data_IF_214179636592
#
_entry.id   IF_214179636592
#
_cell.length_a   1.000
_cell.length_b   1.000
_cell.length_c   1.000
_cell.angle_alpha   90.00
_cell.angle_beta   90.00
_cell.angle_gamma   90.00
#
_symmetry.space_group_name_H-M   'P 1'
#
loop_
_entity.id
_entity.type
_entity.pdbx_description
1 polymer ?
#
# COMPACT_ATOMS: atom_id res chain seq x y z
N UNK A 1 3.06 15.02 27.39
CA UNK A 1 1.15 15.09 27.19
C UNK A 1 2.14 15.99 25.98
N UNK A 2 2.74 17.10 25.63
CA UNK A 2 2.73 18.34 24.50
C UNK A 2 2.89 17.52 23.37
N UNK A 3 4.12 16.59 23.30
CA UNK A 3 4.58 16.40 22.12
C UNK A 3 3.45 15.04 21.27
N UNK A 4 2.67 14.29 22.29
CA UNK A 4 1.69 13.62 21.74
C UNK A 4 0.13 14.63 20.86
N UNK A 5 -0.03 15.59 21.98
CA UNK A 5 -0.86 16.14 21.47
C UNK A 5 -0.34 17.33 19.39
N UNK A 6 0.80 17.08 19.58
CA UNK A 6 1.15 17.56 18.47
C UNK A 6 1.25 16.71 17.29
N UNK A 7 1.98 15.38 17.98
CA UNK A 7 1.40 14.59 16.68
C UNK A 7 0.10 14.32 16.48
N UNK A 8 -0.67 14.24 17.41
CA UNK A 8 -1.94 13.78 16.67
C UNK A 8 -2.84 15.11 15.77
N UNK A 9 -2.63 16.19 16.41
CA UNK A 9 -2.43 17.51 15.24
C UNK A 9 -1.64 17.23 13.80
N UNK A 10 -0.90 16.75 13.62
CA UNK A 10 -0.03 16.28 12.79
C UNK A 10 -0.71 15.27 11.70
N UNK A 11 -1.26 14.15 12.74
CA UNK A 11 -1.89 13.21 11.75
C UNK A 11 -3.44 13.74 11.58
N UNK A 12 -4.16 14.59 12.26
CA UNK A 12 -5.46 15.06 11.81
C UNK A 12 -5.48 15.74 10.47
N UNK A 13 -4.65 16.68 10.79
CA UNK A 13 -4.19 17.41 9.23
C UNK A 13 -4.03 16.67 8.36
N UNK A 14 -2.62 16.13 8.46
CA UNK A 14 -2.57 14.84 7.18
C UNK A 14 -3.85 14.03 6.58
N UNK A 15 -4.57 13.59 7.76
CA UNK A 15 -6.14 12.53 7.39
C UNK A 15 -6.90 13.46 6.52
N UNK A 16 -6.59 14.88 7.17
CA UNK A 16 -7.66 15.97 6.17
C UNK A 16 -7.67 16.12 4.55
N UNK A 17 -6.00 16.11 4.68
CA UNK A 17 -5.63 16.50 3.11
C UNK A 17 -5.51 15.48 2.60
N UNK A 18 -5.48 14.17 2.79
CA UNK A 18 -6.16 13.18 2.34
C UNK A 18 -7.52 12.61 1.79
N UNK A 19 -8.33 13.31 2.74
CA UNK A 19 -10.17 13.61 2.50
C UNK A 19 -10.07 14.70 1.68
N UNK A 20 -9.40 15.26 1.79
CA UNK A 20 -9.84 16.56 0.30
C UNK A 20 -9.36 16.30 -1.03
N UNK A 21 -8.48 15.54 -0.67
CA UNK A 21 -7.45 14.51 -2.14
C UNK A 21 -8.43 13.44 -2.46
N UNK A 22 -9.52 12.45 -1.53
CA UNK A 22 -10.33 11.55 -2.34
C UNK A 22 -11.45 12.60 -2.65
N UNK A 23 -11.86 13.20 -1.81
CA UNK A 23 -13.40 14.32 -2.56
C UNK A 23 -12.83 14.90 -3.83
N UNK A 24 -11.25 15.21 -4.40
CA UNK A 24 -11.15 15.52 -5.62
C UNK A 24 -11.40 14.76 -6.72
N UNK A 25 -10.67 13.50 -6.29
CA UNK A 25 -10.53 12.11 -7.00
C UNK A 25 -11.92 11.57 -7.23
N UNK A 26 -12.62 11.71 -6.11
CA UNK A 26 -14.48 11.27 -6.71
C UNK A 26 -14.65 11.98 -7.49
N UNK A 27 -14.58 13.94 -7.64
CA UNK A 27 -15.39 14.94 -8.37
C UNK A 27 -14.56 14.21 -9.67
N UNK A 28 -13.17 14.30 -9.92
CA UNK A 28 -12.88 14.11 -11.44
C UNK A 28 -13.48 12.52 -11.78
N UNK A 29 -13.44 11.84 -11.15
CA UNK A 29 -14.41 10.34 -11.21
C UNK A 29 -15.23 10.75 -11.80
N UNK A 30 -16.88 11.59 -11.75
CA UNK A 30 -17.77 11.91 -11.52
C UNK A 30 -17.74 12.33 -12.94
N UNK A 31 -17.06 13.46 -12.74
CA UNK A 31 -16.40 13.75 -14.38
C UNK A 31 -16.47 13.02 -16.18
N UNK A 32 -15.89 11.88 -15.73
CA UNK A 32 -15.00 11.07 -16.84
C UNK A 32 -16.62 10.71 -17.88
N UNK A 33 -16.29 11.35 -19.37
CA UNK A 33 -16.83 10.98 -20.18
C UNK A 33 -16.96 10.25 -21.34
N UNK A 34 -17.47 9.38 -21.63
CA UNK A 34 -16.95 8.71 -22.94
C UNK A 34 -17.00 9.09 -24.09
N UNK A 35 -15.84 9.00 -24.61
CA UNK A 35 -15.54 10.00 -26.03
C UNK A 35 -15.38 8.62 -27.20
N UNK A 36 -16.74 9.00 -27.92
CA UNK A 36 -17.36 7.97 -28.55
C UNK A 36 -16.49 8.03 -30.23
N UNK A 37 -15.86 8.80 -30.40
CA UNK A 37 -14.54 9.20 -31.58
C UNK A 37 -13.25 8.30 -31.45
N UNK A 38 -12.78 8.64 -29.84
CA UNK A 38 -11.28 8.09 -29.67
C UNK A 38 -11.78 6.73 -28.97
N UNK A 39 -13.42 6.37 -29.05
CA UNK A 39 -13.43 4.45 -28.35
C UNK A 39 -12.53 5.09 -26.92
N UNK A 40 -12.60 6.20 -26.12
CA UNK A 40 -11.93 6.05 -24.95
C UNK A 40 -12.75 6.88 -23.75
N UNK A 41 -12.36 6.36 -21.96
CA UNK A 41 -13.16 7.54 -21.33
C UNK A 41 -11.98 8.81 -21.37
N UNK A 42 -12.59 9.93 -21.11
CA UNK A 42 -11.80 11.37 -20.94
C UNK A 42 -11.92 11.66 -19.03
N UNK A 43 -11.26 12.20 -18.72
CA UNK A 43 -10.20 11.96 -18.60
C UNK A 43 -10.02 10.78 -18.43
N UNK A 44 -8.80 9.72 -18.70
CA UNK A 44 -8.55 8.59 -18.26
C UNK A 44 -7.95 8.52 -16.86
N UNK A 45 -8.61 7.52 -16.14
CA UNK A 45 -8.59 7.32 -14.54
C UNK A 45 -8.79 5.82 -14.74
N UNK A 46 -7.32 5.20 -13.73
CA UNK A 46 -7.16 4.00 -13.78
C UNK A 46 -7.65 3.26 -12.57
N UNK A 47 -8.09 2.01 -12.52
CA UNK A 47 -8.80 1.25 -11.33
C UNK A 47 -7.73 1.28 -10.46
N UNK A 48 -6.13 0.96 -10.73
CA UNK A 48 -5.42 0.79 -9.95
C UNK A 48 -4.98 2.16 -9.10
N UNK A 49 -4.92 3.29 -9.94
CA UNK A 49 -4.51 4.72 -9.30
C UNK A 49 -6.00 4.82 -8.09
N UNK A 50 -6.98 4.43 -8.13
CA UNK A 50 -7.75 4.87 -7.22
C UNK A 50 -8.02 3.70 -5.64
N UNK A 51 -7.83 2.41 -6.29
CA UNK A 51 -7.21 1.64 -5.39
C UNK A 51 -6.06 1.68 -4.48
N UNK A 52 -5.29 2.09 -5.39
CA UNK A 52 -3.91 2.52 -4.60
C UNK A 52 -4.11 3.28 -3.16
N UNK A 53 -2.79 2.95 -2.00
CA UNK A 53 -3.23 3.72 -1.06
C UNK A 53 -2.68 5.17 -0.93
N UNK A 54 -3.43 5.84 -0.19
CA UNK A 54 -3.19 7.46 0.26
C UNK A 54 -1.76 7.63 0.08
N UNK A 55 -0.95 7.71 0.93
CA UNK A 55 0.73 7.48 0.50
C UNK A 55 1.30 7.98 -1.29
N UNK A 56 0.79 6.80 -1.46
CA UNK A 56 1.55 5.81 -2.61
C UNK A 56 0.87 6.99 -3.69
N UNK A 57 -0.49 6.68 -3.88
CA UNK A 57 -1.07 7.66 -4.80
C UNK A 57 -0.81 9.03 -4.80
N UNK A 58 -1.17 10.15 -3.25
CA UNK A 58 -0.63 11.33 -3.40
C UNK A 58 0.92 11.70 -3.10
N UNK A 59 1.41 11.05 -2.43
CA UNK A 59 2.74 11.47 -1.93
C UNK A 59 3.84 10.86 -3.30
N UNK A 60 3.93 9.31 -2.99
CA UNK A 60 5.03 8.80 -3.48
C UNK A 60 5.17 8.97 -5.25
N UNK A 61 4.41 8.54 -5.56
CA UNK A 61 3.82 8.71 -7.19
C UNK A 61 4.15 9.51 -7.98
N UNK A 62 3.81 11.28 -7.06
CA UNK A 62 4.07 12.48 -7.81
C UNK A 62 5.21 12.81 -8.04
N UNK A 63 5.91 12.14 -6.36
CA UNK A 63 7.34 12.50 -6.00
C UNK A 63 8.29 11.76 -7.34
N UNK A 64 8.09 10.27 -7.58
CA UNK A 64 9.02 9.65 -8.19
C UNK A 64 8.52 10.17 -9.66
N UNK A 65 7.41 11.07 -9.95
CA UNK A 65 7.83 11.78 -11.09
C UNK A 65 8.13 13.14 -11.10
N UNK A 66 8.22 13.42 -10.25
CA UNK A 66 8.89 15.19 -9.98
C UNK A 66 10.32 14.52 -9.88
N UNK A 67 10.38 13.41 -9.11
CA UNK A 67 12.08 13.50 -9.42
C UNK A 67 12.59 13.08 -10.57
N UNK A 68 12.38 11.78 -11.64
CA UNK A 68 12.59 11.81 -13.13
C UNK A 68 12.31 13.21 -13.63
N UNK A 69 11.89 14.08 -13.48
CA UNK A 69 11.48 15.48 -14.62
C UNK A 69 12.70 16.37 -13.79
N UNK A 70 12.96 15.97 -12.34
CA UNK A 70 14.09 17.39 -12.28
C UNK A 70 15.27 16.33 -12.70
N UNK A 71 15.65 15.31 -12.04
CA UNK A 71 16.84 14.71 -12.68
C UNK A 71 17.49 13.63 -14.16
N UNK A 72 16.49 13.95 -14.70
CA UNK A 72 16.24 12.93 -15.76
C UNK A 72 17.00 11.29 -15.91
N UNK A 73 16.59 10.54 -13.86
CA UNK A 73 17.30 9.37 -14.02
C UNK A 73 17.56 8.34 -15.60
N UNK A 74 16.60 8.38 -15.68
CA UNK A 74 16.26 7.32 -16.57
C UNK A 74 16.85 7.59 -17.95
N UNK A 75 17.12 8.94 -18.54
CA UNK A 75 17.96 9.21 -19.57
C UNK A 75 19.62 9.42 -19.23
N UNK A 76 19.53 9.66 -18.19
CA UNK A 76 21.26 9.96 -17.57
C UNK A 76 21.86 8.17 -17.16
N UNK A 77 21.02 7.32 -16.98
CA UNK A 77 21.71 6.03 -16.80
C UNK A 77 20.70 5.40 -17.95
N UNK A 78 21.18 5.13 -18.99
CA UNK A 78 20.45 4.21 -19.92
C UNK A 78 20.64 2.57 -19.29
N UNK A 79 21.72 2.53 -18.50
CA UNK A 79 22.17 1.00 -18.60
C UNK A 79 20.73 0.68 -17.08
N UNK A 80 20.07 1.68 -16.58
CA UNK A 80 19.30 1.34 -15.21
C UNK A 80 18.05 0.85 -15.42
N UNK A 81 17.94 -0.48 -15.06
CA UNK A 81 16.73 -1.32 -15.30
C UNK A 81 15.42 -1.39 -13.99
N UNK A 82 14.52 -1.44 -14.12
CA UNK A 82 13.30 -1.31 -12.71
C UNK A 82 13.91 -1.81 -11.95
N UNK A 83 14.50 -3.58 -12.48
CA UNK A 83 14.73 -4.96 -11.29
C UNK A 83 15.90 -4.11 -10.18
N UNK A 84 16.75 -3.39 -10.97
CA UNK A 84 18.04 -2.97 -9.90
C UNK A 84 17.14 -1.86 -8.94
N UNK A 85 16.44 -1.28 -9.57
CA UNK A 85 15.57 -0.47 -8.28
C UNK A 85 15.28 -1.26 -7.65
N UNK A 86 14.36 -2.13 -7.98
CA UNK A 86 13.50 -3.19 -6.92
C UNK A 86 14.92 -3.58 -6.04
N UNK A 87 15.85 -4.05 -6.07
CA UNK A 87 16.60 -4.41 -5.62
C UNK A 87 17.85 -3.45 -4.89
N UNK A 88 17.77 -2.40 -4.74
CA UNK A 88 18.11 -0.87 -4.17
C UNK A 88 17.32 -1.19 -2.87
N UNK A 89 15.99 -0.32 -3.27
CA UNK A 89 14.78 -0.80 -2.14
C UNK A 89 14.85 -1.91 -0.96
N UNK A 90 15.42 -3.64 -1.33
CA UNK A 90 15.46 -4.27 -0.48
C UNK A 90 16.90 -4.02 0.25
N UNK A 91 17.72 -3.35 -0.17
CA UNK A 91 18.60 -2.77 0.01
C UNK A 91 18.77 -1.76 1.76
N UNK A 92 17.59 -1.00 1.41
CA UNK A 92 17.17 0.17 1.77
C UNK A 92 16.19 -0.38 2.99
N UNK A 93 15.37 -1.29 3.03
CA UNK A 93 14.39 -1.89 3.71
C UNK A 93 15.71 -2.57 5.02
N UNK A 94 16.69 -3.17 4.45
CA UNK A 94 17.22 -4.21 5.55
C UNK A 94 18.23 -3.23 6.02
N UNK A 95 18.75 -2.03 5.59
CA UNK A 95 19.32 -0.90 6.41
C UNK A 95 18.22 -0.29 7.40
N UNK A 96 16.98 0.15 6.63
CA UNK A 96 15.96 0.52 7.55
C UNK A 96 15.98 -0.50 9.18
N UNK A 97 15.56 -1.84 8.70
CA UNK A 97 15.43 -2.84 9.80
C UNK A 97 16.85 -2.94 10.63
N UNK A 98 17.94 -2.75 10.41
CA UNK A 98 18.93 -2.83 11.22
C UNK A 98 19.28 -1.37 12.42
N UNK A 99 18.70 0.08 11.43
CA UNK A 99 18.25 0.88 12.83
C UNK A 99 17.48 0.99 13.62
N UNK A 100 16.09 0.18 13.50
CA UNK A 100 14.85 -0.01 13.63
C UNK A 100 15.25 -0.80 15.38
N UNK A 101 16.08 -1.71 15.17
CA UNK A 101 16.61 -2.58 16.24
C UNK A 101 17.43 -1.90 17.95
N UNK A 102 17.52 -0.36 17.25
CA UNK A 102 18.15 0.25 18.42
C UNK A 102 17.47 0.41 19.50
N UNK A 103 18.14 0.71 20.65
CA UNK A 103 17.46 0.83 21.44
C UNK A 103 16.67 2.41 22.27
N UNK A 104 16.75 3.66 21.55
CA UNK A 104 16.60 4.80 21.17
C UNK A 104 15.98 5.23 20.15
N UNK A 105 14.52 5.19 21.02
CA UNK A 105 13.51 6.08 19.94
C UNK A 105 13.51 6.86 18.72
N UNK A 106 15.18 7.82 18.88
CA UNK A 106 14.32 8.80 17.90
C UNK A 106 15.40 8.10 16.38
N UNK A 107 16.47 6.95 16.81
CA UNK A 107 16.80 6.37 15.64
C UNK A 107 16.07 5.19 15.31
N UNK A 108 14.90 4.73 15.87
CA UNK A 108 13.98 4.07 15.24
C UNK A 108 12.94 4.81 14.45
N UNK A 109 12.88 5.89 14.75
CA UNK A 109 12.14 7.20 13.91
C UNK A 109 12.58 7.10 12.86
N UNK A 110 14.26 7.19 12.61
CA UNK A 110 14.73 7.26 11.58
C UNK A 110 14.80 6.29 10.90
N UNK A 111 14.80 5.12 11.04
CA UNK A 111 14.40 3.67 10.62
C UNK A 111 12.87 3.61 10.18
N UNK A 112 11.98 4.89 10.68
CA UNK A 112 10.79 4.50 9.71
C UNK A 112 10.68 5.62 8.47
N UNK A 113 11.78 6.83 8.61
CA UNK A 113 11.94 7.37 7.33
C UNK A 113 12.87 7.08 6.64
N UNK A 114 13.90 6.49 7.00
CA UNK A 114 14.34 5.33 5.71
C UNK A 114 13.25 3.82 5.11
N UNK A 115 12.62 3.44 5.68
CA UNK A 115 11.36 2.71 4.93
C UNK A 115 10.22 3.68 4.20
N UNK A 116 10.29 4.61 4.38
CA UNK A 116 9.41 5.54 3.58
C UNK A 116 10.12 6.33 2.36
N UNK A 117 11.53 6.01 2.22
CA UNK A 117 12.80 5.78 0.93
C UNK A 117 12.70 5.01 0.51
N UNK A 118 12.48 3.79 1.14
CA UNK A 118 12.10 2.25 0.53
C UNK A 118 11.00 2.67 -0.26
N UNK A 119 9.56 2.99 0.36
CA UNK A 119 8.69 3.15 -0.41
C UNK A 119 8.63 4.47 -1.88
N UNK A 120 9.52 5.16 -1.72
CA UNK A 120 9.88 5.96 -2.59
C UNK A 120 10.84 5.32 -4.02
N UNK A 121 11.40 4.64 -3.41
CA UNK A 121 12.49 3.73 -4.62
C UNK A 121 11.23 2.73 -5.03
N UNK A 122 10.61 1.67 -4.46
CA UNK A 122 9.35 1.06 -4.36
C UNK A 122 8.50 1.71 -6.09
N UNK A 123 8.19 2.95 -6.03
CA UNK A 123 7.13 3.91 -6.50
C UNK A 123 8.12 3.79 -7.92
N UNK A 124 9.23 4.41 -7.76
CA UNK A 124 10.33 4.74 -8.71
C UNK A 124 10.52 3.47 -9.86
N UNK A 125 10.53 2.66 -9.80
CA UNK A 125 10.77 1.03 -9.97
C UNK A 125 9.88 0.94 -11.26
N UNK A 126 8.24 1.00 -10.89
CA UNK A 126 7.28 1.29 -11.96
C UNK A 126 7.74 2.25 -12.68
N UNK A 127 7.93 3.49 -12.46
CA UNK A 127 7.82 4.61 -13.01
C UNK A 127 8.91 3.94 -14.62
N UNK A 128 10.14 3.97 -13.85
CA UNK A 128 11.32 3.40 -14.78
C UNK A 128 10.65 2.39 -15.80
N UNK A 129 10.17 1.60 -15.14
CA UNK A 129 9.48 0.42 -15.99
C UNK A 129 8.53 0.81 -17.28
N UNK A 130 7.31 1.67 -17.04
CA UNK A 130 6.56 2.76 -17.94
C UNK A 130 7.59 3.40 -18.82
N UNK A 131 8.27 4.25 -18.76
CA UNK A 131 8.96 5.03 -19.65
C UNK A 131 10.40 3.83 -20.27
N UNK A 132 10.60 3.02 -19.94
CA UNK A 132 11.13 1.96 -20.31
C UNK A 132 10.81 1.50 -21.53
N UNK A 133 9.51 0.64 -21.23
CA UNK A 133 8.58 0.28 -22.49
C UNK A 133 7.85 1.75 -23.29
N UNK A 134 7.97 2.65 -23.29
CA UNK A 134 7.15 3.82 -23.90
C UNK A 134 5.79 4.50 -23.56
N UNK A 135 5.63 3.72 -22.61
CA UNK A 135 4.53 4.49 -21.77
C UNK A 135 4.00 5.84 -21.24
N UNK A 136 3.48 6.23 -21.62
CA UNK A 136 2.83 7.85 -20.72
C UNK A 136 3.35 7.72 -19.25
N UNK A 137 4.10 8.91 -18.95
CA UNK A 137 4.50 8.88 -17.17
C UNK A 137 3.45 8.69 -16.44
N UNK A 138 2.08 9.68 -16.76
CA UNK A 138 0.75 9.62 -16.61
C UNK A 138 0.15 8.29 -16.28
N UNK A 139 0.52 7.11 -16.95
CA UNK A 139 -0.36 5.51 -16.60
C UNK A 139 -0.32 5.38 -15.81
N UNK A 140 -0.67 4.79 -14.66
CA UNK A 140 -0.53 4.51 -13.70
C UNK A 140 -1.58 2.63 -14.04
N UNK A 141 -0.81 1.76 -14.96
CA UNK A 141 -1.15 0.42 -14.85
C UNK A 141 -0.77 -0.11 -14.64
N UNK A 142 -1.01 -1.55 -13.65
CA UNK A 142 0.28 -3.18 -13.23
C UNK A 142 0.42 -3.51 -14.82
N UNK A 143 2.10 -3.57 -15.01
CA UNK A 143 2.22 -4.12 -16.56
C UNK A 143 2.47 -6.09 -15.89
N UNK A 144 1.30 -6.06 -15.42
CA UNK A 144 0.67 -7.95 -15.27
C UNK A 144 1.87 -9.09 -16.21
N UNK A 145 2.32 -9.91 -15.66
CA UNK A 145 2.64 -11.32 -16.55
C UNK A 145 3.91 -10.83 -17.02
N UNK A 146 4.78 -9.83 -16.83
CA UNK A 146 6.96 -9.79 -16.94
C UNK A 146 7.25 -10.09 -15.69
N UNK A 147 8.59 -10.31 -16.16
CA UNK A 147 9.41 -10.41 -15.11
C UNK A 147 9.41 -9.33 -13.99
N UNK A 148 9.56 -8.16 -14.50
CA UNK A 148 9.78 -6.92 -13.68
C UNK A 148 8.64 -6.99 -12.67
N UNK A 149 7.43 -6.99 -13.07
CA UNK A 149 6.28 -7.10 -12.08
C UNK A 149 6.48 -8.70 -10.70
N UNK A 150 7.06 -9.71 -11.41
CA UNK A 150 7.53 -10.39 -10.79
C UNK A 150 8.68 -10.21 -9.32
N UNK A 151 9.42 -9.38 -9.90
CA UNK A 151 10.66 -8.83 -9.53
C UNK A 151 10.36 -8.06 -8.19
N UNK A 152 9.98 -7.01 -8.41
CA UNK A 152 9.43 -6.33 -7.64
C UNK A 152 8.35 -6.79 -6.63
N UNK A 153 7.69 -7.38 -6.90
CA UNK A 153 6.44 -7.86 -5.80
C UNK A 153 7.47 -8.72 -4.96
N UNK A 154 8.49 -10.03 -5.22
CA UNK A 154 9.74 -10.38 -4.58
C UNK A 154 10.08 -9.18 -3.44
N UNK A 155 10.67 -8.60 -4.21
CA UNK A 155 11.29 -7.44 -3.33
C UNK A 155 10.41 -6.77 -2.40
N UNK A 156 9.25 -6.20 -2.82
CA UNK A 156 8.51 -5.97 -1.91
C UNK A 156 8.42 -6.91 -0.25
N UNK A 157 8.02 -7.91 -1.05
CA UNK A 157 7.38 -9.34 0.00
C UNK A 157 8.99 -8.73 1.08
N UNK A 158 10.06 -9.41 0.58
CA UNK A 158 11.37 -9.71 1.06
C UNK A 158 11.34 -8.35 1.93
N UNK A 159 11.09 -6.87 1.78
CA UNK A 159 11.62 -5.98 2.40
C UNK A 159 10.43 -5.44 3.57
N UNK A 160 9.29 -5.84 3.32
CA UNK A 160 8.49 -5.80 4.39
C UNK A 160 8.74 -6.60 5.75
N UNK A 161 9.04 -8.35 4.70
CA UNK A 161 9.17 -9.28 5.65
C UNK A 161 10.52 -9.04 6.65
N UNK A 162 11.57 -8.29 6.50
CA UNK A 162 12.71 -7.99 6.97
C UNK A 162 12.88 -7.20 8.02
N UNK A 163 12.13 -6.20 7.60
CA UNK A 163 11.86 -4.88 8.84
C UNK A 163 10.50 -5.49 9.81
N UNK A 164 9.45 -5.83 9.68
CA UNK A 164 8.38 -6.73 10.39
C UNK A 164 9.10 -7.74 10.94
N UNK A 165 9.68 -8.36 10.71
CA UNK A 165 10.79 -9.23 11.93
C UNK A 165 11.85 -8.08 12.32
N UNK A 166 12.15 -7.33 12.26
CA UNK A 166 13.38 -6.71 13.15
C UNK A 166 12.68 -6.04 14.15
N UNK A 167 11.30 -5.25 13.95
CA UNK A 167 10.51 -4.82 15.02
C UNK A 167 10.09 -5.56 15.96
N UNK A 168 9.81 -7.16 15.30
CA UNK A 168 9.47 -8.27 16.29
C UNK A 168 10.75 -8.67 17.20
N UNK A 169 11.96 -8.72 16.56
CA UNK A 169 12.90 -9.42 17.53
C UNK A 169 13.46 -7.91 18.67
N UNK A 170 13.42 -6.74 17.78
CA UNK A 170 13.20 -5.34 18.85
C UNK A 170 12.06 -5.56 20.13
N UNK A 171 11.03 -5.98 19.66
CA UNK A 171 10.08 -5.93 20.81
C UNK A 171 10.67 -7.36 21.91
N UNK A 172 10.93 -8.79 21.13
CA UNK A 172 11.30 -9.50 21.77
C UNK A 172 12.15 -9.74 22.93
N UNK A 173 13.22 -8.64 22.99
CA UNK A 173 14.42 -8.14 23.18
C UNK A 173 14.14 -7.58 24.50
N UNK A 174 13.13 -6.84 24.01
CA UNK A 174 12.58 -5.38 25.33
C UNK A 174 10.91 -6.48 26.17
N UNK A 175 10.47 -7.20 25.99
CA UNK A 175 9.41 -8.15 26.84
C UNK A 175 10.14 -8.19 28.13
N UNK A 176 11.12 -8.21 28.09
CA UNK A 176 11.90 -8.64 29.63
C UNK A 176 12.00 -7.54 30.79
N UNK A 177 11.91 -6.13 30.35
CA UNK A 177 11.52 -5.15 30.32
C UNK A 177 10.05 -4.76 30.93
N UNK A 178 9.41 -4.33 29.66
CA UNK A 178 7.42 -3.74 29.73
C UNK A 178 6.69 -4.77 30.32
N UNK A 179 7.52 -6.13 30.84
CA UNK A 179 6.15 -7.12 31.68
C UNK A 179 7.29 -7.58 32.61
N UNK A 180 8.45 -7.15 33.12
CA UNK A 180 8.69 -7.56 34.69
C UNK A 180 8.03 -7.16 35.90
N UNK A 181 6.89 -6.64 35.83
CA UNK A 181 6.62 -6.54 37.59
C UNK A 181 5.17 -7.35 37.80
N UNK A 182 5.02 -8.14 36.16
CA UNK A 182 3.60 -8.86 36.39
C UNK A 182 3.65 -10.34 36.29
N UNK A 183 4.97 -10.86 36.56
CA UNK A 183 5.39 -12.25 36.07
C UNK A 183 6.10 -13.25 37.12
N UNK A 184 5.20 -13.86 37.38
CA UNK A 184 5.52 -15.50 37.98
C UNK A 184 6.16 -16.00 36.67
N UNK A 185 7.45 -16.90 36.76
CA UNK A 185 8.32 -17.66 35.89
C UNK A 185 7.33 -18.03 34.32
N UNK A 186 6.16 -18.58 34.22
CA UNK A 186 4.85 -19.02 33.14
C UNK A 186 4.91 -18.09 32.39
N UNK A 187 5.02 -16.68 32.76
CA UNK A 187 4.25 -15.50 31.94
C UNK A 187 4.94 -14.82 31.25
N UNK A 188 6.18 -15.35 31.02
CA UNK A 188 7.25 -14.50 29.84
C UNK A 188 7.25 -15.53 28.75
N UNK A 189 7.06 -16.67 29.25
CA UNK A 189 7.19 -17.54 27.98
C UNK A 189 5.96 -17.83 27.22
N UNK A 190 4.87 -17.16 27.86
CA UNK A 190 3.42 -17.23 27.49
C UNK A 190 3.46 -15.67 26.81
N UNK A 191 3.91 -14.48 27.12
CA UNK A 191 4.04 -13.21 26.81
C UNK A 191 5.05 -13.66 25.56
N UNK A 192 5.79 -14.26 25.02
CA UNK A 192 6.51 -14.46 23.90
C UNK A 192 5.70 -15.04 22.84
N UNK A 193 5.23 -16.27 23.49
CA UNK A 193 4.11 -17.07 22.60
C UNK A 193 3.40 -16.32 21.86
N UNK A 194 2.56 -14.92 22.54
CA UNK A 194 1.57 -14.37 22.51
C UNK A 194 2.46 -13.01 21.29
N UNK A 195 3.58 -12.37 21.49
CA UNK A 195 3.86 -11.80 20.24
C UNK A 195 4.17 -12.05 19.06
N UNK A 196 4.62 -13.71 19.08
CA UNK A 196 4.99 -14.68 17.82
C UNK A 196 4.39 -14.60 17.40
N UNK A 197 2.98 -14.91 17.75
CA UNK A 197 1.28 -15.10 17.11
C UNK A 197 1.36 -13.76 16.44
N UNK A 198 1.23 -12.95 17.12
CA UNK A 198 0.23 -11.78 16.26
C UNK A 198 1.08 -11.02 15.61
N UNK A 199 2.57 -11.06 15.66
CA UNK A 199 3.06 -10.85 13.93
C UNK A 199 3.18 -12.00 13.00
N UNK A 200 3.04 -13.16 13.33
CA UNK A 200 3.34 -14.40 12.12
C UNK A 200 1.87 -14.15 11.49
N UNK A 201 0.47 -13.85 12.35
CA UNK A 201 -0.93 -13.58 11.90
C UNK A 201 -0.64 -12.08 11.54
N UNK A 202 -0.16 -10.86 11.23
CA UNK A 202 -0.02 -9.95 11.43
C UNK A 202 0.54 -9.90 9.09
N UNK A 203 1.69 -10.36 9.50
CA UNK A 203 2.67 -11.26 8.27
C UNK A 203 1.55 -11.83 7.38
N UNK A 204 0.86 -12.67 7.77
CA UNK A 204 -0.18 -13.48 7.12
C UNK A 204 -1.22 -12.98 6.56
N UNK A 205 -1.93 -11.56 6.92
CA UNK A 205 -2.73 -10.58 7.25
C UNK A 205 -2.41 -10.18 6.03
N UNK A 206 -1.24 -9.66 5.76
CA UNK A 206 -0.22 -8.58 4.47
C UNK A 206 -0.19 -9.81 3.27
N UNK A 207 -0.21 -10.90 3.48
CA UNK A 207 0.22 -11.57 2.37
C UNK A 207 -1.10 -11.83 1.68
N UNK A 208 -2.33 -12.05 2.78
CA UNK A 208 -3.31 -12.27 2.01
C UNK A 208 -4.21 -11.05 1.19
N UNK A 209 -3.59 -9.50 2.39
CA UNK A 209 -4.15 -8.48 1.99
C UNK A 209 -3.28 -7.94 0.48
N UNK A 210 -2.53 -8.68 -0.10
CA UNK A 210 -1.58 -8.56 -1.19
C UNK A 210 -2.03 -9.34 -2.32
N UNK A 211 -2.49 -10.79 -1.95
CA UNK A 211 -3.08 -11.73 -3.07
C UNK A 211 -4.15 -11.02 -3.46
N UNK A 212 -4.84 -10.81 -2.53
CA UNK A 212 -6.53 -10.30 -3.05
C UNK A 212 -6.55 -8.85 -3.77
N UNK A 213 -6.09 -7.70 -3.36
CA UNK A 213 -5.70 -6.98 -3.85
C UNK A 213 -5.19 -6.59 -5.34
N UNK A 214 -4.56 -7.83 -5.62
CA UNK A 214 -3.43 -7.64 -7.35
C UNK A 214 -4.95 -8.61 -7.53
N UNK A 215 -5.57 -9.41 -7.04
CA UNK A 215 -6.23 -10.27 -7.64
C UNK A 215 -7.87 -9.40 -8.37
N UNK A 216 -8.20 -8.10 -7.38
CA UNK A 216 -9.00 -7.36 -7.82
C UNK A 216 -8.65 -5.98 -8.91
N UNK A 217 -7.63 -5.72 -8.76
CA UNK A 217 -6.89 -4.79 -9.51
C UNK A 217 -7.29 -5.58 -11.21
N UNK A 218 -6.86 -6.94 -10.93
CA UNK A 218 -6.73 -7.42 -12.41
C UNK A 218 -8.13 -7.79 -12.87
N UNK A 219 -8.92 -8.08 -12.21
CA UNK A 219 -10.24 -8.26 -12.41
C UNK A 219 -11.05 -6.90 -13.02
N UNK A 220 -10.88 -5.67 -11.93
CA UNK A 220 -11.26 -4.42 -12.32
C UNK A 220 -10.68 -3.55 -13.78
N UNK A 221 -9.56 -3.93 -13.64
CA UNK A 221 -8.82 -3.88 -14.79
C UNK A 221 -9.45 -4.24 -16.16
N UNK A 222 -9.52 -5.83 -16.33
CA UNK A 222 -10.16 -6.22 -17.03
C UNK A 222 -11.08 -6.04 -17.84
N UNK A 223 -12.16 -5.89 -16.63
CA UNK A 223 -13.48 -5.50 -17.00
C UNK A 223 -14.03 -4.15 -17.22
N UNK A 224 -13.29 -2.75 -16.77
CA UNK A 224 -13.67 -1.55 -17.00
C UNK A 224 -12.71 -0.94 -17.79
N UNK A 225 -11.78 -1.54 -18.10
CA UNK A 225 -10.49 -0.85 -18.72
C UNK A 225 -9.99 -1.13 -20.19
N UNK A 226 -9.87 -2.74 -20.37
CA UNK A 226 -9.85 -3.12 -21.65
C UNK A 226 -10.41 -3.04 -22.95
N UNK A 227 -11.91 -2.73 -22.50
CA UNK A 227 -12.89 -2.61 -23.63
C UNK A 227 -13.76 -1.55 -23.30
N UNK A 228 -13.63 -0.02 -23.14
CA UNK A 228 -14.42 0.54 -22.84
C UNK A 228 -15.47 0.78 -23.23
N UNK A 229 -16.33 1.05 -22.55
CA UNK A 229 -17.81 1.40 -23.25
C UNK A 229 -18.69 2.32 -22.27
N UNK A 230 -19.80 2.85 -23.13
CA UNK A 230 -20.82 4.10 -21.74
C UNK A 230 -20.74 3.40 -21.01
N UNK A 231 -21.59 2.11 -20.75
CA UNK A 231 -21.80 1.16 -19.75
C UNK A 231 -20.40 0.85 -18.77
N UNK A 232 -19.35 0.58 -19.43
CA UNK A 232 -18.18 0.61 -18.14
C UNK A 232 -17.82 1.35 -17.30
N UNK A 233 -18.11 2.86 -18.09
CA UNK A 233 -17.68 4.22 -17.42
C UNK A 233 -19.14 4.71 -16.51
N UNK A 234 -20.37 4.02 -16.57
CA UNK A 234 -21.18 4.92 -16.24
C UNK A 234 -21.20 3.69 -14.77
N UNK A 235 -20.13 2.03 -14.92
CA UNK A 235 -20.28 1.08 -13.44
C UNK A 235 -19.38 1.92 -13.10
N UNK A 236 -17.89 2.65 -13.26
CA UNK A 236 -16.89 2.91 -12.98
C UNK A 236 -17.10 4.33 -12.01
N UNK A 237 -18.20 5.30 -12.26
CA UNK A 237 -18.62 6.31 -11.94
C UNK A 237 -19.89 6.03 -11.09
N UNK A 238 -19.90 4.77 -10.46
CA UNK A 238 -21.04 4.50 -9.53
C UNK A 238 -20.38 4.37 -7.98
N UNK A 239 -21.25 4.96 -7.21
CA UNK A 239 -20.64 5.63 -5.97
C UNK A 239 -20.81 3.92 -5.08
N UNK A 240 -21.25 2.75 -5.79
CA UNK A 240 -20.77 1.52 -5.18
C UNK A 240 -19.66 1.12 -5.36
N UNK A 241 -19.31 1.20 -6.71
CA UNK A 241 -17.94 0.96 -7.23
C UNK A 241 -16.79 1.68 -5.88
N UNK A 242 -16.82 3.35 -6.37
CA UNK A 242 -16.34 4.44 -5.73
C UNK A 242 -15.88 3.75 -4.30
N UNK A 243 -17.18 3.04 -3.48
CA UNK A 243 -17.15 2.87 -1.94
C UNK A 243 -15.97 1.69 -2.11
N UNK A 244 -16.20 0.61 -2.83
CA UNK A 244 -15.31 -0.44 -2.67
C UNK A 244 -14.01 -0.10 -3.19
N UNK A 245 -13.88 0.31 -3.96
CA UNK A 245 -12.34 0.49 -4.25
C UNK A 245 -11.58 1.44 -3.17
N UNK A 246 -12.56 2.33 -2.79
CA UNK A 246 -11.97 3.38 -1.68
C UNK A 246 -11.83 2.82 -0.03
N UNK A 247 -12.23 1.43 0.19
CA UNK A 247 -12.26 0.39 1.06
C UNK A 247 -10.88 -0.29 0.76
N UNK A 248 -10.65 -0.66 -0.43
CA UNK A 248 -9.59 -1.11 -0.61
C UNK A 248 -8.55 -0.30 -0.47
N UNK A 249 -8.38 0.64 -1.25
CA UNK A 249 -7.37 1.79 -0.64
C UNK A 249 -7.09 1.84 0.98
N UNK A 250 -8.07 2.28 1.72
CA UNK A 250 -7.72 2.49 3.52
C UNK A 250 -7.56 1.12 4.13
N UNK A 251 -8.27 -0.12 3.62
CA UNK A 251 -7.83 -1.15 4.41
C UNK A 251 -7.38 -2.61 3.36
N UNK A 252 -7.55 -2.63 2.48
CA UNK A 252 -7.18 -3.77 1.35
C UNK A 252 -5.64 -3.95 1.09
N UNK A 253 -5.22 -2.67 1.09
CA UNK A 253 -4.06 -2.73 0.51
C UNK A 253 -2.83 -2.53 1.53
N UNK A 254 -1.84 -3.83 1.32
CA UNK A 254 -0.58 -4.37 1.70
C UNK A 254 0.32 -3.10 2.28
N UNK A 255 0.34 -1.72 1.31
CA UNK A 255 1.18 -0.75 1.72
C UNK A 255 0.27 0.42 2.56
N UNK A 256 -0.97 0.50 2.91
CA UNK A 256 -1.42 1.09 3.75
C UNK A 256 -1.31 0.32 4.85
N UNK A 257 -1.37 -0.94 5.25
CA UNK A 257 -1.19 -1.99 6.24
C UNK A 257 0.10 -1.50 7.09
N UNK A 258 1.19 -1.70 5.83
CA UNK A 258 2.56 -0.92 6.08
C UNK A 258 2.75 0.14 6.92
N UNK A 259 2.31 1.43 6.03
CA UNK A 259 2.46 2.70 6.68
C UNK A 259 1.67 2.78 7.93
N UNK A 260 0.48 2.07 8.55
CA UNK A 260 -0.14 2.09 9.51
C UNK A 260 0.43 1.55 10.79
N UNK A 261 1.60 -0.02 10.41
CA UNK A 261 2.61 0.04 10.98
C UNK A 261 3.68 0.38 11.30
N UNK A 262 4.14 1.15 10.43
CA UNK A 262 5.30 2.44 10.56
C UNK A 262 4.85 3.51 11.73
N UNK A 263 4.10 4.00 11.59
CA UNK A 263 3.37 4.84 12.61
C UNK A 263 2.98 4.42 13.76
N UNK A 264 2.72 2.85 13.75
CA UNK A 264 2.57 2.47 15.56
C UNK A 264 4.50 2.32 15.90
N UNK A 265 5.01 1.77 15.08
CA UNK A 265 6.87 2.30 15.16
C UNK A 265 6.68 3.27 15.73
N UNK A 266 6.94 4.57 15.00
CA UNK A 266 6.85 5.89 15.41
C UNK A 266 6.41 6.64 16.53
N UNK A 267 5.33 5.99 16.94
CA UNK A 267 5.04 6.28 17.77
C UNK A 267 5.19 5.31 19.34
N UNK A 268 6.56 4.04 19.23
CA UNK A 268 6.71 3.01 20.14
C UNK A 268 5.35 2.44 20.21
N UNK A 269 4.03 1.96 19.74
CA UNK A 269 3.43 1.34 19.96
C UNK A 269 3.06 0.11 19.31
N UNK A 270 3.47 -0.36 18.41
CA UNK A 270 3.71 -2.05 17.43
C UNK A 270 3.58 -2.84 18.05
N UNK A 271 3.61 -3.42 19.08
CA UNK A 271 2.83 -4.32 19.99
C UNK A 271 1.79 -4.21 19.96
N UNK A 272 1.06 -2.99 20.33
CA UNK A 272 -0.27 -2.76 20.27
C UNK A 272 -1.14 -2.75 18.89
N UNK A 273 -0.47 -2.24 18.30
CA UNK A 273 -1.13 -2.20 16.62
C UNK A 273 -1.54 -3.65 16.35
N UNK A 274 0.09 -4.41 16.77
CA UNK A 274 -0.17 -6.07 16.32
C UNK A 274 -1.19 -6.75 16.96
N UNK A 275 -1.57 -6.40 17.78
CA UNK A 275 -2.57 -7.10 18.91
C UNK A 275 -4.17 -6.72 18.57
N UNK A 276 -4.21 -5.36 17.68
CA UNK A 276 -5.58 -5.02 17.52
C UNK A 276 -6.00 -5.29 15.85
N UNK A 277 -4.73 -5.08 15.30
CA UNK A 277 -4.79 -5.56 13.82
C UNK A 277 -5.39 -6.85 13.91
N UNK A 278 -4.93 -8.03 14.50
CA UNK A 278 -5.32 -9.38 14.26
C UNK A 278 -6.66 -9.90 14.46
N UNK A 279 -7.75 -8.96 15.10
CA UNK A 279 -8.92 -9.00 14.96
C UNK A 279 -9.31 -8.25 14.22
N UNK A 280 -9.77 -7.05 14.21
CA UNK A 280 -10.21 -6.14 12.81
C UNK A 280 -9.77 -6.74 11.59
N UNK A 281 -8.52 -6.58 11.68
CA UNK A 281 -8.07 -7.15 10.37
C UNK A 281 -8.14 -7.69 9.31
N UNK A 282 -8.43 -8.97 10.05
CA UNK A 282 -9.08 -10.31 8.88
C UNK A 282 -10.50 -10.03 8.82
N UNK A 283 -11.68 -9.51 9.98
CA UNK A 283 -12.84 -9.67 9.48
C UNK A 283 -12.83 -8.75 8.60
N UNK A 284 -12.18 -7.26 8.44
CA UNK A 284 -12.52 -6.12 7.50
C UNK A 284 -12.45 -6.53 5.86
N UNK A 285 -10.94 -7.15 5.70
CA UNK A 285 -9.97 -7.88 4.97
C UNK A 285 -11.09 -9.29 4.41
N UNK A 286 -11.86 -9.95 5.06
CA UNK A 286 -12.84 -11.03 4.39
C UNK A 286 -13.74 -10.84 4.19
N UNK A 287 -14.34 -9.42 4.78
CA UNK A 287 -15.93 -8.76 4.73
C UNK A 287 -15.77 -7.69 3.02
N UNK A 288 -14.33 -7.16 3.01
CA UNK A 288 -14.75 -6.76 2.02
C UNK A 288 -14.28 -7.32 0.41
N UNK A 289 -13.30 -8.59 0.60
CA UNK A 289 -13.74 -9.19 -0.39
C UNK A 289 -14.80 -10.29 -1.03
N UNK A 290 -15.60 -10.31 0.43
CA UNK A 290 -16.90 -10.62 0.23
C UNK A 290 -17.61 -9.97 -0.39
N UNK A 291 -18.21 -8.38 -0.32
CA UNK A 291 -18.54 -7.46 -0.74
C UNK A 291 -17.93 -7.12 -2.12
N UNK A 292 -17.04 -7.56 -2.79
CA UNK A 292 -16.69 -6.92 -3.68
C UNK A 292 -16.70 -8.10 -4.47
N UNK A 293 -16.75 -9.69 -4.40
CA UNK A 293 -17.46 -10.86 -5.17
C UNK A 293 -18.61 -10.71 -5.26
N UNK A 294 -19.51 -10.02 -4.56
CA UNK A 294 -20.66 -10.02 -4.73
C UNK A 294 -20.65 -8.48 -5.77
N UNK A 295 -20.24 -7.54 -5.94
CA UNK A 295 -20.82 -6.50 -6.61
C UNK A 295 -19.50 -6.75 -7.71
N UNK A 296 -18.58 -8.01 -7.73
CA UNK A 296 -18.43 -8.30 -9.22
C UNK A 296 -19.14 -9.41 -10.20
N UNK A 297 -19.80 -10.24 -9.26
CA UNK A 297 -21.23 -11.15 -9.76
C UNK A 297 -21.84 -10.05 -10.77
N UNK A 298 -22.68 -8.85 -9.69
CA UNK A 298 -23.61 -7.57 -10.47
C UNK A 298 -22.96 -7.01 -11.61
N UNK A 299 -21.78 -6.51 -11.34
CA UNK A 299 -21.17 -5.97 -12.53
C UNK A 299 -21.18 -7.07 -14.14
N UNK A 300 -21.07 -8.24 -13.41
CA UNK A 300 -20.58 -9.22 -15.02
C UNK A 300 -22.45 -9.57 -15.42
N UNK A 301 -23.19 -9.51 -14.28
CA UNK A 301 -24.67 -9.73 -15.27
C UNK A 301 -24.97 -9.21 -15.75
N UNK A 302 -24.75 -7.33 -15.19
CA UNK A 302 -25.21 -6.21 -15.87
C UNK A 302 -24.52 -6.26 -17.18
N UNK A 303 -23.46 -6.27 -17.47
CA UNK A 303 -22.65 -6.11 -18.63
C UNK A 303 -22.93 -7.69 -19.54
N UNK A 304 -23.65 -8.57 -19.12
CA UNK A 304 -24.36 -9.57 -20.08
C UNK A 304 -25.43 -8.82 -20.41
N UNK A 305 -25.98 -8.62 -19.64
CA UNK A 305 -27.30 -7.87 -19.89
C UNK A 305 -28.01 -6.72 -21.13
N UNK A 306 -26.17 -6.61 -21.03
CA UNK A 306 -26.18 -4.97 -22.15
C UNK A 306 -25.38 -5.26 -23.10
N UNK A 307 -24.71 -6.58 -23.86
CA UNK A 307 -24.24 -6.87 -24.72
C UNK A 307 -24.94 -7.40 -25.79
#
# INVERSE_FOLDING_TARGET
MIRQKISVLVLVFVFSLFLVKDIALFRTIQSITFNANTSQPCPQIYAKTVMLDHVNNYIMSPLSREFEDTIHLTARFPSLTANQVSYFGVLVAVVAARVVLSDTLCVRRLAVGLFLVRQFVDDLDGLVARIRIGMDRNVDVSITGTTGYAVDGICDAIGFTVFVVAVFAHSLRNTNYKYKPIIDGDGESRAKRLLLRNYALFGLQMALSCVLWNRYIDVFHRLLEVHPSVTTVQIFKSRLQWLIMWLWRCYGNAHQLMIFFLMSVWLNRSDQFVQCVHFIGFVALIGLSFLTEMHLNDIENYLADTS
#
